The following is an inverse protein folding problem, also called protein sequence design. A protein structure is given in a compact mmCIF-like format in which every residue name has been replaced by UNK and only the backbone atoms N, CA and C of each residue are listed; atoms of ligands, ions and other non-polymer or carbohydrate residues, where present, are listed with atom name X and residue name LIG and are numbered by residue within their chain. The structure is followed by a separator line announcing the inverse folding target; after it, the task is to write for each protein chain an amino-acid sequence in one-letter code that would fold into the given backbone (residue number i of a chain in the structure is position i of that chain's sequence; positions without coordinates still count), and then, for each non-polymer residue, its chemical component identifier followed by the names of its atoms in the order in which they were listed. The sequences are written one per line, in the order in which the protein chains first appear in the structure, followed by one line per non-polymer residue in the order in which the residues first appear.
data_IF_369037752216
#
_entry.id   IF_369037752216
#
_cell.length_a   1.000
_cell.length_b   1.000
_cell.length_c   1.000
_cell.angle_alpha   90.00
_cell.angle_beta   90.00
_cell.angle_gamma   90.00
#
_symmetry.space_group_name_H-M   'P 1'
#
loop_
_entity.id
_entity.type
_entity.pdbx_description
1 polymer ?
#
# COMPACT_ATOMS: atom_id res chain seq x y z
N UNK A 1 -11.48 -16.71 3.31
CA UNK A 1 -9.90 -16.26 3.31
C UNK A 1 -10.38 -14.86 2.49
N UNK A 2 -9.54 -13.79 3.18
CA UNK A 2 -9.49 -12.31 2.85
C UNK A 2 -8.50 -11.89 2.12
N UNK A 3 -8.36 -10.40 1.86
CA UNK A 3 -6.73 -10.08 1.33
C UNK A 3 -7.06 -8.52 1.12
N UNK A 4 -7.23 -7.69 1.63
CA UNK A 4 -7.30 -6.43 1.23
C UNK A 4 -5.98 -6.10 1.43
N UNK A 5 -4.97 -6.05 1.38
CA UNK A 5 -3.85 -5.10 0.82
C UNK A 5 -2.71 -6.45 -0.06
N UNK A 6 -2.46 -6.04 -0.88
CA UNK A 6 -1.50 -6.98 -2.15
C UNK A 6 -0.93 -5.93 -3.57
N UNK A 7 0.33 -6.16 -3.53
CA UNK A 7 0.53 -5.56 -5.03
C UNK A 7 0.70 -6.75 -6.18
N UNK A 8 0.59 -5.98 -7.21
CA UNK A 8 0.93 -6.35 -8.18
C UNK A 8 2.13 -5.53 -9.12
N UNK A 9 1.87 -6.41 -10.42
CA UNK A 9 3.07 -5.79 -11.02
C UNK A 9 2.86 -4.43 -11.72
N UNK A 10 2.38 -3.35 -11.43
CA UNK A 10 1.66 -2.24 -11.63
C UNK A 10 2.48 -1.54 -10.43
N UNK A 11 3.07 -1.93 -9.25
CA UNK A 11 4.08 -1.27 -8.65
C UNK A 11 5.21 -2.03 -8.65
N UNK A 12 5.07 -3.16 -7.34
CA UNK A 12 6.97 -3.58 -7.38
C UNK A 12 6.26 -4.90 -6.37
N UNK A 13 5.09 -5.43 -6.53
CA UNK A 13 4.81 -6.78 -6.66
C UNK A 13 5.23 -7.55 -8.34
N UNK A 14 5.35 -9.01 -8.37
CA UNK A 14 5.74 -9.83 -9.48
C UNK A 14 4.59 -10.36 -9.86
N UNK A 15 3.57 -10.46 -9.61
CA UNK A 15 2.35 -11.24 -10.29
C UNK A 15 1.73 -9.86 -10.83
N UNK A 16 0.92 -10.35 -12.08
CA UNK A 16 -0.31 -9.25 -12.94
C UNK A 16 -1.16 -9.31 -11.91
N UNK A 17 -2.06 -8.01 -12.20
CA UNK A 17 -3.40 -7.72 -11.65
C UNK A 17 -4.53 -9.12 -12.07
N UNK A 18 -4.14 -9.44 -13.09
CA UNK A 18 -5.07 -10.35 -13.55
C UNK A 18 -4.99 -12.02 -13.02
N UNK A 19 -4.16 -12.18 -13.27
CA UNK A 19 -3.30 -13.45 -11.77
C UNK A 19 -3.96 -13.45 -10.79
N UNK A 20 -3.35 -12.64 -10.17
CA UNK A 20 -3.90 -12.12 -9.03
C UNK A 20 -5.44 -11.81 -8.46
N UNK A 21 -6.38 -11.54 -9.67
CA UNK A 21 -7.51 -11.93 -9.56
C UNK A 21 -8.06 -13.51 -9.69
N UNK A 22 -7.37 -14.04 -10.64
CA UNK A 22 -7.52 -15.48 -10.25
C UNK A 22 -7.04 -16.65 -9.12
N UNK A 23 -5.46 -16.13 -8.75
CA UNK A 23 -5.65 -16.48 -7.42
C UNK A 23 -6.25 -16.55 -6.33
N UNK A 24 -6.88 -15.21 -6.11
CA UNK A 24 -7.78 -14.73 -4.97
C UNK A 24 -9.44 -15.12 -5.59
N UNK A 25 -9.37 -16.37 -6.46
CA UNK A 25 -10.78 -16.49 -6.83
C UNK A 25 -11.79 -16.88 -5.92
N UNK A 26 -11.22 -17.60 -5.12
CA UNK A 26 -12.28 -17.99 -3.69
C UNK A 26 -11.95 -17.17 -2.58
N UNK A 27 -11.99 -16.37 -2.48
CA UNK A 27 -11.85 -15.22 -1.39
C UNK A 27 -12.92 -14.69 -1.37
N UNK A 28 -13.39 -14.70 -0.27
CA UNK A 28 -14.73 -13.31 -0.08
C UNK A 28 -14.86 -12.39 -0.09
N UNK A 29 -13.13 -11.62 0.25
CA UNK A 29 -12.62 -10.05 -0.38
C UNK A 29 -11.39 -10.51 -0.84
N UNK A 30 -11.18 -8.97 -1.39
CA UNK A 30 -9.77 -9.21 -2.07
C UNK A 30 -9.89 -7.74 -2.78
N UNK A 31 -8.54 -6.81 -2.22
CA UNK A 31 -8.38 -5.55 -2.77
C UNK A 31 -7.20 -5.51 -3.27
N UNK A 32 -6.82 -4.94 -4.64
CA UNK A 32 -5.62 -4.61 -4.93
C UNK A 32 -5.37 -3.03 -4.51
N UNK A 33 -4.03 -3.15 -4.02
CA UNK A 33 -3.77 -2.06 -3.53
C UNK A 33 -2.06 -1.55 -3.66
N UNK A 34 -1.81 -1.39 -5.14
CA UNK A 34 -0.74 -1.00 -5.64
C UNK A 34 -0.04 0.48 -5.47
N UNK A 35 1.00 0.15 -4.76
CA UNK A 35 1.76 1.84 -4.44
C UNK A 35 1.67 2.78 -5.15
N UNK A 36 0.79 4.36 -4.78
CA UNK A 36 0.86 5.31 -5.35
C UNK A 36 0.32 5.38 -6.70
N UNK A 37 -0.49 4.33 -7.36
CA UNK A 37 -1.00 4.59 -8.60
C UNK A 37 -2.41 3.58 -8.71
N UNK A 38 -2.83 3.51 -9.56
CA UNK A 38 -4.03 2.38 -9.62
C UNK A 38 -4.21 1.90 -10.90
N UNK A 39 -3.09 1.51 -11.69
CA UNK A 39 -2.77 0.87 -12.81
C UNK A 39 -3.24 -0.29 -13.12
N UNK A 40 -3.27 -1.52 -11.80
CA UNK A 40 -3.46 -2.18 -12.15
C UNK A 40 -4.74 -2.87 -11.85
N UNK A 41 -5.90 -1.39 -11.72
CA UNK A 41 -7.32 -2.13 -11.08
C UNK A 41 -7.99 -2.54 -12.18
N UNK A 42 -8.19 -1.87 -12.72
CA UNK A 42 -9.09 -2.31 -14.19
C UNK A 42 -8.69 -3.55 -14.65
N UNK A 43 -7.99 -4.18 -14.94
CA UNK A 43 -7.27 -5.26 -15.25
C UNK A 43 -7.61 -6.12 -14.25
N UNK A 44 -7.53 -5.77 -12.97
CA UNK A 44 -7.94 -6.97 -11.85
C UNK A 44 -9.18 -6.61 -11.69
N UNK A 45 -9.94 -6.27 -11.51
CA UNK A 45 -11.90 -6.37 -11.83
C UNK A 45 -12.50 -6.49 -13.31
N UNK A 46 -11.83 -6.92 -13.80
CA UNK A 46 -12.21 -6.93 -15.40
C UNK A 46 -12.10 -8.76 -15.11
N UNK A 47 -10.73 -8.83 -14.89
CA UNK A 47 -10.19 -10.58 -14.68
C UNK A 47 -11.11 -11.38 -13.65
N UNK A 48 -11.81 -10.55 -12.60
CA UNK A 48 -12.45 -10.96 -11.57
C UNK A 48 -13.80 -11.30 -11.91
N UNK A 49 -14.54 -10.23 -13.03
CA UNK A 49 -15.74 -10.45 -13.23
C UNK A 49 -15.65 -11.48 -14.30
N UNK A 50 -15.35 -11.73 -14.97
CA UNK A 50 -14.95 -12.85 -16.08
C UNK A 50 -14.35 -14.60 -15.45
N UNK A 51 -14.25 -14.42 -14.07
CA UNK A 51 -14.43 -15.83 -13.49
C UNK A 51 -15.60 -16.90 -12.73
N UNK A 52 -16.39 -16.25 -13.13
CA UNK A 52 -17.52 -16.61 -12.77
C UNK A 52 -17.25 -17.73 -11.15
N UNK A 53 -17.67 -16.45 -10.05
CA UNK A 53 -17.26 -16.79 -9.08
C UNK A 53 -18.37 -17.64 -8.21
N UNK A 54 -18.13 -18.82 -8.19
CA UNK A 54 -19.35 -19.46 -7.63
C UNK A 54 -19.34 -19.03 -6.02
N UNK A 55 -19.10 -18.30 -5.51
CA UNK A 55 -19.38 -17.94 -4.18
C UNK A 55 -19.27 -16.00 -4.24
N UNK A 56 -19.31 -15.85 -4.90
CA UNK A 56 -19.67 -14.09 -4.81
C UNK A 56 -18.83 -13.24 -4.23
N UNK A 57 -17.54 -13.67 -3.97
CA UNK A 57 -16.58 -12.74 -3.23
C UNK A 57 -16.35 -10.98 -3.67
N UNK A 58 -16.14 -10.38 -3.00
CA UNK A 58 -15.91 -8.82 -3.08
C UNK A 58 -14.33 -8.70 -3.40
N UNK A 59 -14.76 -7.66 -5.12
CA UNK A 59 -13.26 -7.18 -5.35
C UNK A 59 -13.58 -5.85 -5.40
N UNK A 60 -12.52 -5.43 -4.81
CA UNK A 60 -11.94 -3.50 -4.15
C UNK A 60 -11.11 -3.13 -5.75
N UNK A 61 -11.24 -2.09 -6.11
CA UNK A 61 -10.28 -1.05 -6.25
C UNK A 61 -9.24 -0.88 -4.92
N UNK A 62 -8.57 -0.67 -4.74
CA UNK A 62 -7.57 0.01 -4.10
C UNK A 62 -6.40 0.77 -4.39
N UNK A 63 -5.38 1.07 -3.12
CA UNK A 63 -4.29 2.04 -3.46
C UNK A 63 -3.43 1.85 -2.32
N UNK A 64 -2.00 1.86 -1.99
CA UNK A 64 -1.69 2.05 -1.18
C UNK A 64 -0.57 3.27 -0.57
N UNK A 65 -0.86 4.48 -0.54
CA UNK A 65 -0.01 5.61 -0.49
C UNK A 65 0.89 5.55 1.22
N UNK A 66 1.81 6.24 0.52
CA UNK A 66 3.27 6.62 1.47
C UNK A 66 2.79 7.98 2.41
N UNK A 67 2.77 8.24 3.25
CA UNK A 67 2.20 9.31 3.98
C UNK A 67 2.72 9.71 5.45
N UNK A 68 3.38 11.25 5.29
CA UNK A 68 4.00 11.76 6.02
C UNK A 68 3.16 12.87 7.51
N UNK A 69 2.52 12.34 8.42
CA UNK A 69 2.11 13.36 9.18
C UNK A 69 2.66 14.36 10.08
N UNK A 70 3.98 15.21 9.70
CA UNK A 70 4.69 15.87 9.88
C UNK A 70 5.57 15.98 11.21
N UNK A 71 5.86 17.13 12.24
CA UNK A 71 6.75 17.11 13.12
C UNK A 71 6.09 15.97 14.46
N UNK A 72 7.09 14.83 14.79
CA UNK A 72 6.50 14.23 15.84
C UNK A 72 6.17 12.98 15.40
N UNK A 73 5.77 12.35 14.22
CA UNK A 73 5.64 11.11 14.02
C UNK A 73 6.61 10.54 12.83
N UNK A 74 6.42 8.97 12.37
CA UNK A 74 7.49 8.86 11.57
C UNK A 74 6.25 8.48 10.60
N UNK A 75 6.87 7.81 9.23
CA UNK A 75 6.07 8.20 8.00
C UNK A 75 5.19 6.20 8.01
N UNK A 76 3.79 6.19 7.72
CA UNK A 76 3.22 5.28 7.45
C UNK A 76 2.64 5.25 6.13
N UNK A 77 2.13 3.93 5.89
CA UNK A 77 1.26 3.83 4.41
C UNK A 77 0.09 3.82 5.19
N UNK A 78 -1.23 3.98 4.09
CA UNK A 78 -2.27 4.17 3.88
C UNK A 78 -2.68 3.57 2.84
N UNK A 79 -3.43 2.80 3.40
CA UNK A 79 -4.44 1.66 2.69
C UNK A 79 -6.00 2.82 2.11
N UNK A 80 -6.19 3.09 0.64
CA UNK A 80 -7.93 3.50 0.13
C UNK A 80 -8.31 2.29 -0.25
N UNK A 81 -9.22 1.78 0.42
CA UNK A 81 -10.18 1.22 -0.15
C UNK A 81 -11.55 1.26 -0.81
N UNK A 82 -11.37 0.47 -1.78
CA UNK A 82 -13.25 0.72 -2.40
C UNK A 82 -12.96 1.91 -2.94
N UNK A 83 -12.09 2.43 -3.72
CA UNK A 83 -11.96 4.10 -4.35
C UNK A 83 -12.26 3.84 -5.45
N UNK A 84 -13.10 5.23 -6.24
CA UNK A 84 -13.43 5.20 -7.69
C UNK A 84 -11.79 5.61 -8.27
N UNK A 85 -11.26 4.59 -9.02
CA UNK A 85 -10.10 5.51 -9.58
C UNK A 85 -10.22 6.52 -10.47
N UNK A 86 -11.83 6.06 -11.43
CA UNK A 86 -11.30 7.15 -12.03
C UNK A 86 -11.81 9.11 -11.47
N UNK A 87 -12.06 9.11 -10.37
CA UNK A 87 -12.24 10.34 -9.45
C UNK A 87 -11.05 11.28 -9.81
N UNK A 88 -11.43 12.06 -10.49
CA UNK A 88 -10.21 13.66 -11.13
C UNK A 88 -9.51 14.04 -9.64
N UNK A 89 -10.25 14.47 -8.78
CA UNK A 89 -9.23 15.00 -6.98
C UNK A 89 -8.40 13.71 -7.09
N UNK A 90 -8.69 12.40 -7.38
CA UNK A 90 -7.50 11.46 -6.83
C UNK A 90 -6.68 11.26 -7.84
N UNK A 91 -6.89 11.28 -8.97
CA UNK A 91 -5.87 11.51 -10.44
C UNK A 91 -4.98 12.35 -10.30
N UNK A 92 -5.31 13.98 -9.50
CA UNK A 92 -4.73 14.64 -10.03
C UNK A 92 -3.99 14.77 -8.27
N UNK A 93 -3.89 14.49 -7.53
CA UNK A 93 -3.24 14.01 -6.24
C UNK A 93 -1.99 12.56 -6.70
N UNK A 94 -2.49 11.95 -7.33
CA UNK A 94 -1.38 10.51 -7.91
C UNK A 94 -0.52 10.95 -8.23
N UNK A 95 -0.59 11.92 -9.16
CA UNK A 95 0.13 12.56 -10.16
C UNK A 95 1.41 12.97 -9.94
N UNK A 96 1.07 14.16 -8.05
CA UNK A 96 1.83 14.60 -7.21
C UNK A 96 2.93 13.95 -6.88
N UNK A 97 2.21 12.76 -6.46
CA UNK A 97 2.70 11.40 -5.76
C UNK A 97 3.98 11.32 -6.49
N UNK A 98 3.68 11.23 -8.14
CA UNK A 98 4.41 10.33 -8.97
C UNK A 98 5.60 11.63 -9.28
N UNK A 99 5.16 13.01 -9.67
CA UNK A 99 6.33 13.66 -9.68
C UNK A 99 7.07 13.39 -8.73
N UNK A 100 6.98 13.77 -7.13
CA UNK A 100 7.67 13.34 -6.29
C UNK A 100 8.42 12.04 -6.30
N UNK A 101 8.07 11.09 -7.22
CA UNK A 101 8.46 9.57 -7.34
C UNK A 101 9.94 9.75 -8.39
N UNK A 102 9.50 10.66 -9.36
CA UNK A 102 10.37 10.80 -10.39
C UNK A 102 11.90 11.73 -9.85
N UNK A 103 11.24 12.78 -9.33
CA UNK A 103 12.32 13.34 -8.65
C UNK A 103 13.20 12.91 -7.50
N UNK A 104 12.91 12.12 -6.98
CA UNK A 104 13.80 11.10 -6.14
C UNK A 104 14.31 9.85 -6.60
N UNK A 105 13.74 9.58 -7.73
CA UNK A 105 14.61 8.69 -9.07
C UNK A 105 16.06 8.97 -9.33
N UNK A 106 15.93 10.49 -9.87
CA UNK A 106 16.53 11.41 -10.44
C UNK A 106 17.72 11.48 -9.49
N UNK A 107 17.65 11.76 -8.59
CA UNK A 107 18.19 11.83 -7.43
C UNK A 107 19.28 10.95 -6.73
N UNK A 108 18.37 9.73 -7.01
CA UNK A 108 19.30 8.21 -6.62
C UNK A 108 19.65 7.40 -7.46
N UNK A 109 19.40 7.91 -9.10
CA UNK A 109 20.70 7.68 -9.86
C UNK A 109 21.84 8.87 -9.95
N UNK A 110 21.59 9.99 -9.59
CA UNK A 110 22.69 10.60 -9.44
C UNK A 110 24.04 10.48 -8.25
N UNK A 111 23.07 9.65 -7.08
CA UNK A 111 24.23 9.09 -6.29
C UNK A 111 24.76 8.11 -6.35
N UNK A 112 24.01 7.39 -7.15
CA UNK A 112 25.16 5.66 -7.53
C UNK A 112 25.78 6.57 -8.87
N UNK A 113 26.20 7.33 -9.61
CA UNK A 113 26.92 7.65 -10.38
C UNK A 113 27.89 8.43 -9.59
N UNK A 114 27.80 9.21 -8.60
CA UNK A 114 29.03 9.68 -7.91
C UNK A 114 29.90 8.73 -7.01
N UNK A 115 29.15 7.49 -6.65
CA UNK A 115 29.87 6.49 -6.53
C UNK A 115 30.62 5.59 -7.30
N UNK A 116 30.67 5.87 -8.47
CA UNK A 116 31.09 4.87 -9.69
C UNK A 116 29.75 3.48 -9.74
N UNK A 117 29.10 3.93 -9.83
CA UNK A 117 27.67 2.82 -10.65
C UNK A 117 26.86 3.48 -11.01
N UNK A 118 27.13 3.07 -12.52
CA UNK A 118 26.25 4.25 -13.85
C UNK A 118 24.94 3.24 -13.98
N UNK A 119 23.78 3.78 -13.82
CA UNK A 119 22.24 3.04 -14.02
C UNK A 119 22.00 3.83 -14.95
N UNK A 120 21.91 3.01 -16.18
CA UNK A 120 20.70 3.76 -17.45
C UNK A 120 19.23 3.98 -17.33
N UNK A 121 18.78 5.74 -16.95
CA UNK A 121 17.97 5.55 -17.03
C UNK A 121 15.93 4.38 -17.86
N UNK A 122 16.98 4.15 -19.52
CA UNK A 122 16.12 3.35 -20.00
C UNK A 122 16.22 1.95 -19.70
N UNK A 123 17.31 1.67 -19.00
CA UNK A 123 17.18 0.14 -18.58
C UNK A 123 16.63 0.13 -16.87
N UNK A 124 17.21 0.72 -16.23
CA UNK A 124 16.51 0.89 -14.76
C UNK A 124 14.87 0.99 -15.45
N UNK A 125 14.23 1.57 -16.26
CA UNK A 125 12.99 1.67 -16.49
C UNK A 125 12.15 0.41 -16.86
N UNK A 126 13.33 -0.89 -17.15
CA UNK A 126 12.77 -2.14 -17.87
C UNK A 126 12.23 -2.94 -16.46
N UNK A 127 12.84 -2.50 -15.30
CA UNK A 127 12.36 -3.08 -14.04
C UNK A 127 11.10 -2.74 -13.24
N UNK A 128 10.52 -1.95 -13.63
CA UNK A 128 9.06 -1.49 -13.79
C UNK A 128 7.99 -1.80 -14.83
N UNK A 129 7.36 -2.33 -14.28
CA UNK A 129 6.26 -2.73 -15.04
C UNK A 129 4.93 -2.28 -15.35
N UNK A 130 4.87 -0.84 -14.76
CA UNK A 130 4.34 0.36 -15.10
C UNK A 130 4.96 1.42 -14.87
N UNK A 131 4.27 2.92 -14.68
CA UNK A 131 4.74 4.30 -14.56
C UNK A 131 5.63 4.18 -12.93
N UNK A 132 5.44 3.23 -11.94
CA UNK A 132 6.06 3.56 -10.88
C UNK A 132 7.31 3.00 -10.19
N UNK A 133 8.35 3.22 -10.74
CA UNK A 133 9.34 2.74 -10.35
C UNK A 133 9.66 3.17 -8.92
N UNK A 134 10.51 1.88 -8.44
CA UNK A 134 10.53 1.97 -6.70
C UNK A 134 11.81 1.48 -6.36
N UNK A 135 12.30 1.60 -4.99
CA UNK A 135 13.51 1.13 -4.68
C UNK A 135 13.82 -0.28 -4.38
N UNK A 136 13.06 -0.90 -4.91
CA UNK A 136 12.97 -2.22 -5.40
C UNK A 136 13.22 -2.54 -6.46
N UNK A 137 13.06 -2.26 -7.61
CA UNK A 137 13.51 -1.96 -8.55
C UNK A 137 14.79 -1.73 -8.85
N UNK A 138 15.23 -0.39 -7.93
CA UNK A 138 16.29 -0.82 -7.86
C UNK A 138 17.57 -1.56 -7.39
N UNK A 139 17.40 -1.99 -6.38
CA UNK A 139 17.76 -3.35 -5.67
C UNK A 139 18.06 -4.41 -7.03
N UNK A 140 16.73 -5.21 -7.37
CA UNK A 140 16.78 -5.87 -8.19
C UNK A 140 17.58 -5.08 -9.46
N UNK A 141 18.06 -4.61 -9.93
CA UNK A 141 19.16 -3.91 -10.55
C UNK A 141 20.69 -3.86 -10.60
N UNK A 142 20.44 -3.89 -9.28
CA UNK A 142 22.07 -4.02 -8.15
C UNK A 142 22.41 -5.69 -8.15
N UNK A 143 21.34 -6.29 -8.38
CA UNK A 143 21.95 -7.79 -7.91
C UNK A 143 21.95 -8.50 -9.13
N UNK A 144 21.03 -7.93 -10.44
CA UNK A 144 21.77 -8.66 -11.98
C UNK A 144 22.62 -7.91 -12.30
N UNK A 145 22.98 -7.29 -11.57
CA UNK A 145 24.27 -6.30 -12.26
C UNK A 145 25.98 -6.62 -11.38
N UNK A 146 25.54 -7.71 -10.15
CA UNK A 146 26.39 -8.27 -9.64
C UNK A 146 27.35 -6.90 -8.25
N UNK A 147 26.36 -5.81 -8.20
CA UNK A 147 26.89 -4.59 -7.31
C UNK A 147 26.11 -5.23 -5.52
N UNK A 148 25.02 -6.35 -5.68
CA UNK A 148 24.99 -6.90 -4.33
C UNK A 148 24.32 -8.48 -4.59
N UNK A 149 24.55 -9.34 -3.19
CA UNK A 149 24.31 -10.72 -3.00
C UNK A 149 22.70 -11.09 -3.68
N UNK A 150 22.02 -9.89 -3.12
CA UNK A 150 20.33 -10.51 -2.84
C UNK A 150 19.90 -8.65 -2.86
N UNK A 151 18.13 -8.79 -2.73
CA UNK A 151 17.76 -7.48 -2.77
C UNK A 151 17.87 -6.99 -1.22
N UNK A 152 18.03 -7.93 0.03
CA UNK A 152 18.15 -7.43 1.22
C UNK A 152 19.42 -6.86 1.13
N UNK A 153 20.10 -6.91 0.86
CA UNK A 153 21.69 -6.57 1.12
C UNK A 153 21.66 -5.46 0.14
N UNK A 154 21.11 -5.21 -0.93
CA UNK A 154 21.18 -3.82 -1.94
C UNK A 154 20.41 -3.04 -0.95
N UNK A 155 19.21 -3.13 -0.10
CA UNK A 155 18.53 -2.34 0.59
C UNK A 155 19.59 -1.92 1.47
N UNK A 156 20.00 -2.57 2.21
CA UNK A 156 21.67 -2.32 3.67
C UNK A 156 22.37 -1.34 3.08
N UNK A 157 22.98 -1.85 2.07
CA UNK A 157 23.92 -1.05 1.62
C UNK A 157 23.86 0.20 1.00
N UNK A 158 22.55 0.42 0.45
CA UNK A 158 22.84 1.43 -0.85
C UNK A 158 20.92 2.45 -0.50
N UNK A 159 20.32 1.44 -0.26
CA UNK A 159 18.93 2.31 -0.48
C UNK A 159 18.14 2.66 0.88
N UNK A 160 18.31 2.31 2.00
CA UNK A 160 18.04 3.16 3.13
C UNK A 160 19.20 4.31 4.06
N UNK A 161 18.57 4.67 4.96
CA UNK A 161 18.40 6.01 5.45
C UNK A 161 20.05 5.91 6.69
N UNK A 162 20.24 4.37 6.82
CA UNK A 162 21.04 3.00 7.64
C UNK A 162 21.82 3.06 6.77
N UNK A 163 22.47 2.91 5.14
CA UNK A 163 23.07 2.74 4.63
C UNK A 163 24.25 3.13 4.73
N UNK A 164 25.59 2.64 4.65
CA UNK A 164 26.58 3.51 4.74
C UNK A 164 26.93 4.64 4.46
N UNK A 165 27.67 5.83 5.21
CA UNK A 165 27.62 7.14 4.22
C UNK A 165 28.33 6.84 2.89
N UNK A 166 29.39 6.43 2.68
CA UNK A 166 30.28 5.95 1.32
C UNK A 166 29.78 5.58 0.40
N UNK A 167 28.33 4.86 0.55
CA UNK A 167 27.20 4.36 -0.45
C UNK A 167 26.36 4.43 -0.38
N UNK A 168 25.70 5.35 0.44
CA UNK A 168 24.44 5.92 0.82
C UNK A 168 23.41 6.18 -0.67
N UNK A 169 22.75 5.81 -1.21
CA UNK A 169 22.08 6.45 -2.25
C UNK A 169 20.45 6.65 -1.75
N UNK A 170 20.24 6.62 -0.44
CA UNK A 170 18.87 6.43 -0.11
C UNK A 170 18.66 8.31 -0.29
N UNK A 171 17.85 8.62 -1.00
CA UNK A 171 16.78 9.93 -1.31
C UNK A 171 15.23 9.52 -0.24
N UNK A 172 15.52 10.89 0.35
CA UNK A 172 13.80 10.77 0.43
C UNK A 172 13.08 11.68 -0.33
N UNK A 173 11.59 11.38 -0.38
CA UNK A 173 10.71 11.89 -1.43
C UNK A 173 9.63 12.54 -1.21
N UNK A 174 9.08 13.35 -1.76
CA UNK A 174 7.46 13.64 -1.27
C UNK A 174 6.30 13.30 -0.88
N UNK A 175 6.28 13.39 0.07
CA UNK A 175 5.17 12.45 0.95
C UNK A 175 3.78 13.18 1.47
N UNK A 176 2.59 13.14 1.16
CA UNK A 176 1.39 13.69 1.66
C UNK A 176 1.17 13.51 2.89
N UNK A 177 0.49 15.02 2.91
CA UNK A 177 -0.09 15.00 4.74
C UNK A 177 -0.91 14.35 4.81
N UNK A 178 -0.99 12.93 5.85
CA UNK A 178 -2.28 12.10 6.20
C UNK A 178 -3.67 12.49 6.00
N UNK A 179 -3.65 13.80 6.24
CA UNK A 179 -5.59 15.00 6.25
C UNK A 179 -5.73 14.57 4.15
N UNK A 180 -4.82 15.66 4.02
CA UNK A 180 -4.88 15.54 2.25
C UNK A 180 -5.02 14.11 1.84
N UNK A 181 -4.69 13.17 2.24
CA UNK A 181 -4.65 11.70 1.57
C UNK A 181 -6.02 11.28 1.76
N UNK A 182 -6.38 11.70 3.14
CA UNK A 182 -7.92 10.81 4.01
C UNK A 182 -9.04 11.57 2.98
N UNK A 183 -8.58 13.08 2.84
CA UNK A 183 -10.18 13.73 1.93
C UNK A 183 -10.24 13.72 0.60
N UNK A 184 -8.74 12.89 -0.18
CA UNK A 184 -8.78 12.17 -1.43
C UNK A 184 -9.30 11.15 -1.57
N UNK A 185 -9.31 10.00 -0.64
CA UNK A 185 -9.48 8.83 -0.29
C UNK A 185 -11.33 8.84 -0.34
N UNK A 186 -11.59 9.71 0.66
CA UNK A 186 -13.33 10.09 0.97
C UNK A 186 -13.88 10.38 -0.49
N UNK A 187 -13.32 11.74 -0.86
CA UNK A 187 -13.80 11.83 -2.06
C UNK A 187 -13.61 11.21 -3.02
N UNK A 188 -12.96 9.95 -3.21
CA UNK A 188 -12.92 9.12 -4.24
C UNK A 188 -14.00 7.98 -3.63
N UNK A 189 -14.94 8.18 -3.03
CA UNK A 189 -15.55 6.63 -2.15
C UNK A 189 -15.43 5.67 -1.66
N UNK A 190 -13.96 5.92 -1.20
CA UNK A 190 -12.77 5.06 -0.28
C UNK A 190 -13.24 5.06 1.29
N UNK A 191 -12.76 3.70 1.37
CA UNK A 191 -12.19 3.81 3.47
C UNK A 191 -10.63 4.07 3.47
N UNK A 192 -10.71 4.80 4.13
CA UNK A 192 -9.09 5.52 4.48
C UNK A 192 -8.58 4.27 5.87
N UNK A 193 -7.85 3.54 5.59
CA UNK A 193 -7.16 2.60 6.30
C UNK A 193 -5.57 2.41 6.76
N UNK A 194 -5.07 2.42 7.85
CA UNK A 194 -4.05 2.75 7.96
C UNK A 194 -3.40 1.44 7.72
N UNK A 195 -2.13 0.75 7.14
CA UNK A 195 -1.42 0.07 6.70
C UNK A 195 -0.84 -0.84 7.90
N UNK A 196 -0.11 -1.81 8.37
CA UNK A 196 0.48 -2.89 9.03
C UNK A 196 1.36 -1.76 10.34
N UNK A 197 0.71 -0.95 10.73
CA UNK A 197 0.89 -0.46 12.23
C UNK A 197 2.07 -0.59 12.72
N UNK A 198 2.68 -2.28 12.93
CA UNK A 198 3.98 -2.37 13.60
C UNK A 198 4.88 -2.05 13.40
N UNK A 199 4.73 -1.42 11.62
CA UNK A 199 6.24 -0.88 11.33
C UNK A 199 6.16 0.57 11.51
N UNK A 200 5.02 0.88 12.09
CA UNK A 200 4.71 2.54 12.90
C UNK A 200 5.24 2.63 14.67
N UNK A 201 4.86 1.75 15.07
CA UNK A 201 5.29 1.78 16.78
C UNK A 201 4.89 0.11 17.01
N UNK A 202 5.75 -0.26 17.76
CA UNK A 202 5.46 -1.56 18.61
C UNK A 202 4.72 -1.45 19.93
N UNK A 203 4.95 -0.20 20.41
CA UNK A 203 4.17 0.51 21.98
C UNK A 203 3.03 0.75 22.04
N UNK A 204 2.45 -0.42 22.72
CA UNK A 204 0.24 -0.22 22.32
C UNK A 204 0.04 1.12 22.77
N UNK A 205 0.29 1.80 23.62
CA UNK A 205 0.32 2.94 23.96
C UNK A 205 0.42 4.47 23.19
N UNK A 206 1.29 4.39 22.23
CA UNK A 206 2.11 5.21 21.13
C UNK A 206 1.18 4.68 20.12
N UNK A 207 0.95 3.69 19.73
CA UNK A 207 -0.18 3.11 18.82
C UNK A 207 -1.41 3.78 19.31
N UNK A 208 -1.82 3.46 20.06
CA UNK A 208 -3.27 4.28 20.35
C UNK A 208 -3.14 5.42 20.39
N UNK A 209 -2.56 6.27 21.03
CA UNK A 209 -2.73 7.63 20.78
C UNK A 209 -2.82 7.96 19.55
N UNK A 210 -1.63 7.69 19.13
CA UNK A 210 -1.25 8.05 17.10
C UNK A 210 -2.50 7.46 16.42
N UNK A 211 -3.59 6.43 16.47
CA UNK A 211 -4.52 5.95 15.95
C UNK A 211 -5.95 7.39 16.50
N UNK A 212 -6.14 7.22 17.38
CA UNK A 212 -7.05 8.41 18.48
C UNK A 212 -6.75 9.68 17.42
N UNK A 213 -5.74 10.18 17.39
CA UNK A 213 -5.25 11.31 16.85
C UNK A 213 -5.96 11.40 15.14
N UNK A 214 -5.15 10.35 14.49
CA UNK A 214 -5.00 10.16 12.50
C UNK A 214 -6.82 9.82 12.98
N UNK A 215 -7.63 9.45 13.58
CA UNK A 215 -9.03 9.32 13.62
C UNK A 215 -9.75 10.44 14.03
N UNK A 216 -9.17 11.31 14.70
CA UNK A 216 -9.99 12.66 14.50
C UNK A 216 -9.41 13.72 13.30
N UNK A 217 -8.55 13.16 12.43
CA UNK A 217 -8.24 13.76 11.20
C UNK A 217 -9.08 12.88 9.67
N UNK A 218 -9.75 12.07 10.25
CA UNK A 218 -10.24 11.56 9.15
C UNK A 218 -10.26 9.72 8.68
N UNK A 219 -9.01 9.04 9.39
CA UNK A 219 -8.98 7.72 9.57
C UNK A 219 -9.77 6.82 9.94
N UNK A 220 -10.53 5.86 9.22
CA UNK A 220 -11.59 5.33 8.99
C UNK A 220 -11.61 3.58 10.29
N UNK A 221 -10.09 3.14 9.50
CA UNK A 221 -9.75 1.62 9.81
C UNK A 221 -7.99 1.88 10.05
N UNK A 222 -7.86 0.63 10.81
CA UNK A 222 -6.42 0.02 10.74
C UNK A 222 -6.32 -1.17 10.05
N UNK A 223 -5.32 -1.76 9.22
CA UNK A 223 -4.93 -3.30 9.36
C UNK A 223 -4.83 -3.92 10.46
N UNK A 224 -5.70 -4.47 11.10
CA UNK A 224 -5.15 -4.77 12.68
C UNK A 224 -4.68 -6.43 12.66
N UNK A 225 -4.82 -7.26 11.34
CA UNK A 225 -4.62 -8.73 11.27
C UNK A 225 -3.57 -8.29 9.84
N UNK A 226 -2.55 -8.52 9.96
CA UNK A 226 -1.36 -8.45 9.29
C UNK A 226 -0.26 -9.68 9.35
N UNK A 227 -0.35 -10.12 7.94
CA UNK A 227 0.99 -11.41 7.94
C UNK A 227 1.91 -11.80 8.50
N UNK A 228 2.64 -10.23 9.01
CA UNK A 228 3.90 -10.10 9.53
C UNK A 228 3.83 -10.31 11.11
N UNK A 229 2.57 -9.55 11.22
CA UNK A 229 2.18 -9.43 13.23
C UNK A 229 2.85 -10.43 13.96
N UNK A 230 2.98 -9.97 14.93
CA UNK A 230 3.15 -11.42 16.29
C UNK A 230 2.34 -11.44 16.79
N UNK A 231 1.42 -12.40 17.23
CA UNK A 231 0.18 -12.83 17.86
C UNK A 231 -0.08 -11.42 18.97
N UNK A 232 0.57 -10.99 19.54
CA UNK A 232 0.28 -9.87 20.76
C UNK A 232 -0.19 -9.02 20.09
N UNK A 233 0.63 -8.51 18.81
CA UNK A 233 0.67 -7.24 18.12
C UNK A 233 -1.17 -7.04 17.85
N UNK A 234 -1.57 -8.18 17.08
CA UNK A 234 -2.26 -9.04 16.27
C UNK A 234 -3.81 -8.08 17.08
N UNK A 235 -3.36 -8.88 18.73
CA UNK A 235 -4.28 -8.50 20.01
C UNK A 235 -4.63 -7.08 19.86
N UNK A 236 -3.18 -6.27 20.50
CA UNK A 236 -3.38 -4.92 20.24
C UNK A 236 -3.74 -4.23 19.64
N UNK A 237 -3.72 -4.37 18.41
CA UNK A 237 -4.48 -3.79 17.02
C UNK A 237 -5.77 -4.10 17.14
N UNK A 238 -5.82 -5.00 17.72
CA UNK A 238 -7.79 -5.11 17.43
C UNK A 238 -8.36 -4.37 18.71
N UNK A 239 -7.31 -4.24 19.73
CA UNK A 239 -8.07 -3.20 21.49
C UNK A 239 -8.24 -2.22 20.96
N UNK A 240 -7.06 -1.89 20.19
CA UNK A 240 -6.97 -0.38 19.90
C UNK A 240 -8.26 0.25 18.90
N UNK A 241 -8.24 0.09 17.94
CA UNK A 241 -9.17 -0.48 16.96
C UNK A 241 -10.72 -0.39 17.30
N UNK A 242 -11.17 -1.17 18.65
CA UNK A 242 -12.31 -1.53 19.22
C UNK A 242 -12.45 -0.33 20.14
N UNK A 243 -11.19 0.10 21.47
CA UNK A 243 -11.52 0.90 21.93
C UNK A 243 -12.22 2.30 21.25
N UNK A 244 -11.16 2.68 19.71
CA UNK A 244 -10.85 3.83 19.51
C UNK A 244 -12.73 4.14 18.39
N UNK A 245 -12.92 3.14 18.11
CA UNK A 245 -14.28 2.67 17.11
C UNK A 245 -13.89 2.96 15.68
N UNK A 246 -12.71 2.20 15.32
CA UNK A 246 -12.06 2.15 14.05
C UNK A 246 -12.34 0.72 13.45
N UNK A 247 -12.72 0.60 12.10
CA UNK A 247 -12.89 -0.49 11.35
C UNK A 247 -11.75 -1.45 11.13
N UNK A 248 -11.70 -2.28 10.59
CA UNK A 248 -10.32 -3.25 11.01
C UNK A 248 -10.05 -3.98 9.80
N UNK A 249 -9.22 -4.31 9.12
CA UNK A 249 -8.96 -5.14 8.00
C UNK A 249 -7.74 -6.18 7.87
N UNK A 250 -7.93 -7.23 7.09
CA UNK A 250 -6.51 -7.91 7.11
C UNK A 250 -6.14 -8.12 5.65
N UNK A 251 -4.74 -7.88 5.69
CA UNK A 251 -4.42 -8.05 4.30
C UNK A 251 -2.47 -8.69 4.83
N UNK A 252 -2.26 -9.68 3.85
CA UNK A 252 -0.69 -9.83 3.21
C UNK A 252 -0.02 -9.08 3.02
N UNK A 253 -0.32 -8.10 2.33
CA UNK A 253 1.05 -7.22 1.75
C UNK A 253 1.57 -8.39 0.62
N UNK A 254 1.03 -9.08 0.21
CA UNK A 254 1.78 -9.92 -0.69
C UNK A 254 2.49 -9.16 -1.95
N UNK A 255 3.68 -9.30 -1.94
CA UNK A 255 4.72 -8.99 -3.70
C UNK A 255 4.95 -9.80 -4.25
N UNK A 256 4.61 -11.20 -4.28
CA UNK A 256 5.15 -12.67 -4.59
C UNK A 256 6.67 -12.49 -4.53
N UNK A 257 7.59 -12.82 -5.63
CA UNK A 257 8.66 -13.43 -5.54
C UNK A 257 9.69 -12.08 -4.69
N UNK A 258 9.03 -10.82 -4.17
CA UNK A 258 10.31 -9.92 -3.86
C UNK A 258 9.80 -10.21 -2.32
N UNK A 259 8.88 -10.90 -1.46
CA UNK A 259 8.44 -11.26 -0.67
C UNK A 259 7.93 -12.57 -0.11
N UNK A 260 8.89 -13.67 -0.91
CA UNK A 260 8.64 -15.00 -1.12
C UNK A 260 8.07 -15.93 0.34
N UNK A 261 8.45 -14.76 1.17
CA UNK A 261 7.49 -15.76 2.62
C UNK A 261 6.58 -15.24 2.69
N UNK A 262 6.10 -14.56 2.34
CA UNK A 262 4.41 -13.96 2.80
C UNK A 262 3.29 -14.45 1.53
N UNK A 263 2.87 -15.50 1.95
CA UNK A 263 1.53 -16.01 1.11
C UNK A 263 0.54 -15.37 0.81
N UNK A 264 -0.45 -15.51 -0.11
CA UNK A 264 -1.42 -14.40 -1.08
C UNK A 264 -2.62 -15.55 0.40
N UNK A 265 -3.09 -14.08 0.81
CA UNK A 265 -4.87 -14.45 1.43
C UNK A 265 -4.38 -14.38 2.99
N UNK A 266 -5.41 -14.09 3.70
CA UNK A 266 -5.46 -14.31 5.32
C UNK A 266 -6.87 -15.14 5.48
N UNK A 267 -6.13 -15.81 6.74
CA UNK A 267 -7.39 -16.57 7.09
C UNK A 267 -7.92 -15.41 8.46
N UNK A 268 -9.55 -15.61 8.47
CA UNK A 268 -10.03 -14.76 9.39
C UNK A 268 -11.24 -15.32 10.26
N UNK A 269 -12.09 -15.58 11.51
CA UNK A 269 -12.88 -16.50 11.85
C UNK A 269 -13.89 -15.35 11.52
N UNK A 270 -15.18 -15.79 10.93
CA UNK A 270 -16.38 -15.45 10.62
C UNK A 270 -15.97 -13.70 9.52
N UNK A 271 -15.44 -13.95 8.64
CA UNK A 271 -15.10 -12.94 7.53
C UNK A 271 -16.14 -11.91 7.45
N UNK A 272 -17.49 -12.83 7.81
CA UNK A 272 -18.79 -11.80 7.10
C UNK A 272 -18.94 -10.70 8.78
N UNK A 273 -18.44 -11.35 9.77
CA UNK A 273 -18.92 -10.01 11.11
C UNK A 273 -17.65 -9.42 10.70
N UNK A 274 -16.51 -9.86 10.64
CA UNK A 274 -15.53 -9.07 10.83
C UNK A 274 -15.10 -7.93 9.40
N UNK A 275 -15.53 -8.26 8.54
CA UNK A 275 -16.04 -7.19 7.49
C UNK A 275 -17.03 -6.31 7.70
N UNK A 276 -18.10 -6.84 8.45
CA UNK A 276 -19.25 -5.97 9.17
C UNK A 276 -18.91 -4.35 8.84
N UNK A 277 -18.02 -3.96 9.36
CA UNK A 277 -17.92 -2.38 10.15
C UNK A 277 -17.33 -1.98 9.21
N UNK A 278 -16.56 -2.54 8.23
CA UNK A 278 -15.07 -2.02 7.00
C UNK A 278 -16.68 -1.23 5.92
N UNK A 279 -17.39 -2.61 5.32
CA UNK A 279 -18.71 -2.22 4.69
C UNK A 279 -19.51 -1.17 4.97
N UNK A 280 -19.36 -1.07 5.94
CA UNK A 280 -20.50 0.43 6.46
C UNK A 280 -20.32 1.25 6.04
N UNK A 281 -18.70 1.05 6.55
CA UNK A 281 -17.90 2.85 6.73
C UNK A 281 -17.97 3.28 4.73
N UNK A 282 -17.85 2.01 4.14
CA UNK A 282 -17.39 2.15 3.01
C UNK A 282 -18.94 2.51 1.63
N UNK A 283 -19.87 2.32 2.88
CA UNK A 283 -21.22 2.61 2.15
C UNK A 283 -21.49 3.71 2.30
N UNK A 284 -21.26 4.49 3.86
CA UNK A 284 -21.08 5.76 3.99
C UNK A 284 -20.81 6.67 3.31
N UNK A 285 -18.72 6.55 2.93
CA UNK A 285 -18.63 7.04 1.71
C UNK A 285 -19.17 7.40 0.75
N UNK A 286 -19.89 6.44 -0.10
CA UNK A 286 -20.06 6.01 -1.44
C UNK A 286 -21.28 7.08 -1.33
N UNK A 287 -22.44 6.95 -0.58
CA UNK A 287 -23.41 7.77 -0.45
C UNK A 287 -23.25 9.48 -0.25
N UNK A 288 -21.98 9.77 0.31
CA UNK A 288 -21.64 11.06 0.69
C UNK A 288 -21.39 11.74 -1.19
N UNK A 289 -20.57 10.95 -1.63
CA UNK A 289 -20.18 11.17 -2.78
C UNK A 289 -21.44 11.05 -3.66
N UNK A 290 -22.33 10.73 -4.17
CA UNK A 290 -23.47 10.50 -4.81
C UNK A 290 -24.32 11.96 -4.49
N UNK A 291 -24.50 12.34 -3.73
CA UNK A 291 -25.50 13.37 -3.04
C UNK A 291 -24.43 14.87 -3.39
N UNK A 292 -22.74 14.72 -3.69
CA UNK A 292 -22.17 15.93 -3.96
C UNK A 292 -22.25 15.85 -5.45
N UNK A 293 -22.59 14.84 -6.37
CA UNK A 293 -22.71 14.74 -7.67
C UNK A 293 -24.27 15.26 -8.10
N UNK A 294 -25.18 15.52 -7.53
CA UNK A 294 -26.58 15.66 -7.75
C UNK A 294 -26.94 17.18 -7.10
N UNK A 295 -25.98 17.79 -6.90
CA UNK A 295 -26.04 19.34 -5.95
C UNK A 295 -25.00 20.10 -7.40
#
# INVERSE_FOLDING_TARGET
MIDLHVHSTASDGTVSPAELAQRGRSFSAMAITDHDNCDGVEEFLAASAGSGTAGGGVRLAGIELSVEPGEGYDKFHLLGLGIDPSSEGLKGFLRRVLEGRNHRNEKILARFADIGISIPPDEIATYAHGEVLARPHFANWLVDHGYSSDVRTAFKDYLTPSSPPDTCCYVTRYHPDPGEAFDVIHAAGGVAVMAHPRYWTKDPRLLREGLERLKSRGLDGVEAIYQANEPDETIDHLRAAKEIGLCVTAGSDFHGANKPAIPLGMEVDDERAFLAPFFERLAFHRAAVGKRSEA
#
